data_IF_365932449305
#
_entry.id   IF_365932449305
#
_cell.length_a   1.000
_cell.length_b   1.000
_cell.length_c   1.000
_cell.angle_alpha   90.00
_cell.angle_beta   90.00
_cell.angle_gamma   90.00
#
_symmetry.space_group_name_H-M   'P 1'
#
loop_
_entity.id
_entity.type
_entity.pdbx_description
1 polymer ?
#
# COMPACT_ATOMS: atom_id res chain seq x y z
N UNK A 1 21.07 -56.44 -39.26
CA UNK A 1 22.11 -55.39 -39.65
C UNK A 1 22.29 -55.29 -41.01
N UNK A 2 22.61 -54.24 -41.54
CA UNK A 2 23.53 -52.81 -41.15
C UNK A 2 22.75 -51.41 -41.15
N UNK A 3 22.77 -50.66 -39.97
CA UNK A 3 22.88 -49.15 -39.96
C UNK A 3 22.57 -48.03 -40.61
N UNK A 4 21.89 -47.17 -40.24
CA UNK A 4 22.16 -45.87 -39.14
C UNK A 4 22.04 -44.81 -40.32
N UNK A 5 21.29 -43.56 -40.05
CA UNK A 5 21.66 -42.32 -39.79
C UNK A 5 20.48 -41.38 -38.98
N UNK A 6 20.65 -40.78 -38.23
CA UNK A 6 19.85 -39.57 -37.45
C UNK A 6 19.18 -38.91 -38.76
N UNK A 7 17.98 -38.00 -37.83
CA UNK A 7 17.94 -36.64 -37.86
C UNK A 7 16.65 -36.26 -37.69
N UNK A 8 16.49 -35.49 -36.56
CA UNK A 8 15.42 -34.29 -36.03
C UNK A 8 13.87 -33.95 -35.97
N UNK A 9 13.15 -33.91 -34.26
CA UNK A 9 11.69 -33.16 -34.55
C UNK A 9 10.88 -33.43 -34.59
N UNK A 10 9.84 -33.42 -34.09
CA UNK A 10 8.49 -33.52 -33.72
C UNK A 10 8.32 -32.45 -32.63
N UNK A 11 7.22 -30.89 -33.43
CA UNK A 11 6.37 -30.15 -32.66
C UNK A 11 5.90 -30.05 -31.91
N UNK A 12 6.16 -29.59 -30.58
CA UNK A 12 5.15 -29.67 -29.82
C UNK A 12 4.40 -28.57 -29.63
N UNK A 13 2.86 -28.28 -29.96
CA UNK A 13 1.96 -27.31 -30.68
C UNK A 13 1.45 -26.99 -29.20
N UNK A 14 1.29 -25.47 -29.24
CA UNK A 14 1.25 -24.67 -28.06
C UNK A 14 -0.66 -24.74 -28.03
N UNK A 15 -1.05 -25.43 -27.08
CA UNK A 15 -2.40 -25.03 -27.04
C UNK A 15 -2.68 -25.30 -25.16
N UNK A 16 -3.01 -24.78 -24.27
CA UNK A 16 -3.57 -25.03 -23.23
C UNK A 16 -2.76 -23.81 -22.27
N UNK A 17 -2.81 -22.64 -21.98
CA UNK A 17 -2.85 -21.83 -20.52
C UNK A 17 -3.60 -20.67 -20.65
N UNK A 18 -5.19 -20.72 -20.87
CA UNK A 18 -6.04 -19.48 -20.85
C UNK A 18 -7.36 -19.07 -20.15
N UNK A 19 -7.33 -20.26 -19.10
CA UNK A 19 -8.79 -20.60 -18.49
C UNK A 19 -9.33 -20.46 -17.21
N UNK A 20 -7.74 -20.44 -16.40
CA UNK A 20 -7.32 -20.45 -14.94
C UNK A 20 -7.66 -19.43 -14.22
N UNK A 21 -7.03 -17.63 -14.87
CA UNK A 21 -7.03 -16.39 -14.15
C UNK A 21 -8.78 -16.03 -13.73
N UNK A 22 -9.62 -16.46 -14.87
CA UNK A 22 -10.85 -15.14 -14.69
C UNK A 22 -11.93 -15.69 -13.48
N UNK A 23 -11.78 -16.83 -13.18
CA UNK A 23 -12.47 -17.13 -12.03
C UNK A 23 -12.04 -16.59 -10.78
N UNK A 24 -10.63 -16.22 -10.52
CA UNK A 24 -10.44 -15.41 -8.91
C UNK A 24 -10.79 -13.81 -9.08
N UNK A 25 -10.61 -12.98 -10.22
CA UNK A 25 -11.19 -12.00 -10.68
C UNK A 25 -12.61 -11.58 -9.97
N UNK A 26 -14.21 -12.60 -10.25
CA UNK A 26 -15.11 -12.70 -9.92
C UNK A 26 -15.61 -12.70 -8.33
N UNK A 27 -14.08 -13.40 -7.49
CA UNK A 27 -13.99 -13.31 -5.85
C UNK A 27 -14.44 -12.51 -5.03
N UNK A 28 -13.02 -11.45 -5.62
CA UNK A 28 -12.68 -10.34 -5.43
C UNK A 28 -13.82 -9.23 -5.22
N UNK A 29 -14.57 -9.18 -6.34
CA UNK A 29 -15.65 -8.42 -7.10
C UNK A 29 -16.74 -8.62 -5.89
N UNK A 30 -17.28 -10.09 -6.06
CA UNK A 30 -18.24 -10.26 -5.08
C UNK A 30 -18.26 -9.72 -3.62
N UNK A 31 -16.86 -10.35 -3.11
CA UNK A 31 -16.83 -10.01 -1.86
C UNK A 31 -16.86 -8.29 -1.22
N UNK A 32 -16.17 -8.14 -2.16
CA UNK A 32 -15.74 -6.28 -2.19
C UNK A 32 -17.77 -5.55 -2.38
N UNK A 33 -18.41 -6.30 -3.23
CA UNK A 33 -19.38 -5.83 -3.19
C UNK A 33 -20.32 -5.52 -2.14
N UNK A 34 -20.17 -6.12 -1.07
CA UNK A 34 -20.52 -5.56 0.37
C UNK A 34 -20.64 -4.55 0.68
N UNK A 35 -19.47 -3.64 0.27
CA UNK A 35 -18.99 -2.34 0.58
C UNK A 35 -19.65 -1.45 -0.71
N UNK A 36 -21.22 -1.53 -0.47
CA UNK A 36 -22.04 -0.54 -1.48
C UNK A 36 -21.08 0.32 -2.55
N UNK A 37 -21.37 -0.33 -4.02
CA UNK A 37 -20.94 0.43 -5.29
C UNK A 37 -21.73 1.55 -5.01
N UNK A 38 -21.98 2.66 -4.68
CA UNK A 38 -22.50 3.54 -5.30
C UNK A 38 -21.71 4.60 -6.29
N UNK A 39 -22.60 4.85 -7.56
CA UNK A 39 -22.29 5.53 -8.76
C UNK A 39 -21.42 6.37 -8.39
N UNK A 40 -20.22 7.02 -9.03
CA UNK A 40 -19.22 8.06 -9.24
C UNK A 40 -20.14 9.66 -8.63
N UNK A 41 -21.46 9.36 -9.07
CA UNK A 41 -22.23 10.35 -8.76
C UNK A 41 -23.24 10.81 -7.84
N UNK A 42 -23.03 9.62 -7.04
CA UNK A 42 -24.04 9.53 -5.52
C UNK A 42 -23.38 9.74 -4.68
N UNK A 43 -24.32 10.64 -3.70
CA UNK A 43 -23.71 11.53 -2.45
C UNK A 43 -23.01 10.42 -1.94
N UNK A 44 -21.68 10.71 -1.47
CA UNK A 44 -21.42 9.55 -0.46
C UNK A 44 -21.02 9.79 0.76
N UNK A 45 -21.91 9.36 1.75
CA UNK A 45 -22.21 10.07 3.34
C UNK A 45 -20.91 9.44 3.97
N UNK A 46 -20.03 8.73 3.89
CA UNK A 46 -19.01 7.52 4.59
C UNK A 46 -17.77 8.63 4.56
N UNK A 47 -17.09 8.84 5.82
CA UNK A 47 -16.14 9.05 6.46
C UNK A 47 -14.78 7.85 6.27
N UNK A 48 -15.77 6.38 5.39
CA UNK A 48 -14.78 5.61 5.17
C UNK A 48 -14.17 5.36 3.70
N UNK A 49 -13.11 5.27 3.39
CA UNK A 49 -11.94 4.82 2.25
C UNK A 49 -12.57 3.86 1.47
N UNK A 50 -13.21 3.75 0.75
CA UNK A 50 -13.62 2.55 0.09
C UNK A 50 -12.79 2.10 -1.27
N UNK A 51 -12.50 0.95 -1.92
CA UNK A 51 -11.14 0.87 -2.52
C UNK A 51 -11.37 1.56 -4.16
N UNK A 52 -12.61 1.58 -4.60
CA UNK A 52 -12.74 2.39 -6.06
C UNK A 52 -12.75 4.32 -5.36
N UNK A 53 -12.96 4.71 -4.38
CA UNK A 53 -12.32 5.72 -4.51
C UNK A 53 -10.91 6.68 -3.55
N UNK A 54 -10.39 5.02 -3.34
CA UNK A 54 -9.25 5.62 -3.27
C UNK A 54 -8.15 5.22 -4.09
N UNK A 55 -8.99 4.46 -5.96
CA UNK A 55 -8.08 4.31 -7.02
C UNK A 55 -8.08 5.37 -8.16
N UNK A 56 -9.52 5.85 -7.49
CA UNK A 56 -9.82 7.49 -8.08
C UNK A 56 -9.21 8.70 -8.29
N UNK A 57 -8.98 9.40 -6.34
CA UNK A 57 -7.70 9.72 -6.04
C UNK A 57 -6.68 9.24 -5.96
N UNK A 58 -5.66 8.31 -5.98
CA UNK A 58 -4.59 8.08 -6.19
C UNK A 58 -4.46 7.76 -7.66
N UNK A 59 -5.18 7.90 -8.84
CA UNK A 59 -5.26 8.67 -10.21
C UNK A 59 -4.87 9.90 -10.40
N UNK A 60 -5.62 10.61 -9.60
CA UNK A 60 -5.44 11.90 -9.62
C UNK A 60 -4.17 12.23 -9.07
N UNK A 61 -3.96 11.59 -8.00
CA UNK A 61 -2.35 11.73 -7.71
C UNK A 61 -0.94 11.70 -8.72
N UNK A 62 -1.18 10.84 -9.84
CA UNK A 62 -0.20 11.23 -10.84
C UNK A 62 0.14 12.36 -11.57
N UNK A 63 -0.87 13.06 -11.51
CA UNK A 63 -0.90 15.08 -11.85
C UNK A 63 -0.38 15.60 -11.33
N UNK A 64 -0.77 15.55 -10.12
CA UNK A 64 -0.51 16.62 -8.53
C UNK A 64 0.90 16.95 -8.19
N UNK A 65 1.76 15.52 -8.20
CA UNK A 65 3.09 15.82 -7.90
C UNK A 65 3.72 14.89 -7.62
N UNK A 66 4.51 14.88 -7.86
CA UNK A 66 5.73 13.07 -7.97
C UNK A 66 5.76 12.09 -6.85
N UNK A 67 5.46 12.75 -5.56
CA UNK A 67 5.16 12.35 -4.34
C UNK A 67 4.08 11.38 -3.75
N UNK A 68 3.23 12.64 -4.35
CA UNK A 68 1.82 12.12 -4.12
C UNK A 68 0.77 10.64 -4.13
N UNK A 69 1.28 10.12 -5.30
CA UNK A 69 0.94 8.76 -5.51
C UNK A 69 2.02 7.72 -4.85
N UNK A 70 3.29 7.93 -4.76
CA UNK A 70 3.91 7.24 -3.96
C UNK A 70 3.84 7.23 -2.76
N UNK A 71 3.47 8.59 -1.72
CA UNK A 71 2.44 8.58 -0.33
C UNK A 71 1.49 7.66 -0.38
N UNK A 72 0.58 7.99 -1.26
CA UNK A 72 -0.44 7.10 -1.44
C UNK A 72 -0.41 5.40 -1.11
N UNK A 73 0.39 4.76 -2.16
CA UNK A 73 0.96 3.58 -2.66
C UNK A 73 1.77 2.85 -1.25
N UNK A 74 2.77 3.76 -0.63
CA UNK A 74 3.39 3.79 0.51
C UNK A 74 2.32 2.93 1.95
N UNK A 75 1.36 4.45 2.17
CA UNK A 75 0.35 4.18 3.48
C UNK A 75 -0.25 2.69 3.19
N UNK A 76 -0.70 2.28 1.25
CA UNK A 76 -1.89 1.50 1.20
C UNK A 76 -1.44 -0.10 1.60
N UNK A 77 0.26 -0.21 1.00
CA UNK A 77 0.41 -1.70 1.07
C UNK A 77 1.56 -1.54 2.46
N UNK A 78 1.79 -0.59 3.42
CA UNK A 78 2.45 -0.46 4.39
C UNK A 78 1.44 -0.67 5.41
N UNK A 79 0.13 -0.17 5.66
CA UNK A 79 -0.52 0.43 6.42
C UNK A 79 -0.70 1.10 7.89
N UNK A 80 0.87 1.45 7.42
CA UNK A 80 1.25 2.41 8.52
C UNK A 80 0.87 3.93 8.75
N UNK A 81 0.79 4.36 9.69
CA UNK A 81 0.27 5.79 10.34
C UNK A 81 0.93 7.18 9.21
N UNK A 82 0.44 8.13 8.75
CA UNK A 82 0.99 9.39 7.94
C UNK A 82 2.26 9.59 8.55
N UNK A 83 1.93 9.41 9.74
CA UNK A 83 3.35 10.10 11.00
C UNK A 83 4.68 9.31 10.82
N UNK A 84 4.68 7.99 10.68
CA UNK A 84 5.60 6.86 10.27
C UNK A 84 5.86 6.93 8.83
N UNK A 85 4.90 6.68 8.34
CA UNK A 85 5.11 7.13 6.64
C UNK A 85 6.39 8.20 5.95
N UNK A 86 5.81 9.13 6.44
CA UNK A 86 6.44 10.68 6.63
C UNK A 86 7.59 10.20 6.93
N UNK A 87 8.14 9.63 7.89
CA UNK A 87 9.30 9.62 7.77
C UNK A 87 10.14 8.04 7.63
N UNK A 88 9.99 7.66 6.66
CA UNK A 88 10.00 6.51 6.02
C UNK A 88 11.67 6.81 5.37
N UNK A 89 12.54 6.24 5.39
CA UNK A 89 13.79 6.30 5.04
C UNK A 89 14.36 5.45 4.42
N UNK A 90 15.31 5.42 2.80
CA UNK A 90 16.52 4.26 2.34
C UNK A 90 16.67 3.90 3.37
N UNK A 91 18.06 4.57 4.10
CA UNK A 91 18.72 3.92 5.30
C UNK A 91 17.87 3.13 6.17
N UNK A 92 17.00 2.86 6.18
CA UNK A 92 15.87 1.79 7.30
C UNK A 92 15.54 0.80 6.58
N UNK A 93 16.11 0.48 5.22
CA UNK A 93 15.67 -0.70 4.58
C UNK A 93 17.00 -1.65 4.82
N UNK A 94 17.56 -2.65 5.33
CA UNK A 94 18.49 -3.46 5.54
C UNK A 94 17.31 -5.16 5.48
N UNK A 95 18.51 -6.12 4.84
CA UNK A 95 18.32 -7.55 4.62
C UNK A 95 16.96 -7.77 4.20
N UNK A 96 16.93 -6.77 2.44
CA UNK A 96 15.53 -7.20 2.03
C UNK A 96 13.85 -6.62 3.17
N UNK A 97 14.16 -5.82 4.15
CA UNK A 97 12.92 -5.63 4.84
C UNK A 97 12.95 -4.36 5.25
N UNK A 98 12.12 -3.38 5.51
CA UNK A 98 12.01 -1.93 6.08
C UNK A 98 11.52 -1.88 7.43
N UNK A 99 12.91 -1.40 8.03
CA UNK A 99 12.41 -1.62 9.35
C UNK A 99 11.70 -0.10 10.08
N UNK A 100 10.87 -0.13 10.39
CA UNK A 100 9.94 1.06 11.04
C UNK A 100 9.24 0.71 12.90
N UNK A 101 9.76 2.05 13.29
CA UNK A 101 9.70 2.07 14.54
C UNK A 101 8.04 3.35 14.69
N UNK A 102 7.18 2.43 15.23
CA UNK A 102 5.78 3.61 15.24
C UNK A 102 5.70 4.22 16.28
N UNK A 103 6.09 6.05 16.30
CA UNK A 103 6.20 7.30 16.85
C UNK A 103 5.01 6.80 17.62
N UNK A 104 3.84 6.95 17.85
CA UNK A 104 2.86 6.78 18.88
C UNK A 104 2.88 5.70 19.57
N UNK A 105 3.39 4.49 19.03
CA UNK A 105 3.34 3.36 20.38
C UNK A 105 4.58 2.58 20.14
N UNK A 106 5.58 3.16 19.62
CA UNK A 106 7.20 2.40 20.03
C UNK A 106 6.94 1.28 19.19
N UNK A 107 6.02 0.32 18.88
CA UNK A 107 6.25 -0.58 17.76
C UNK A 107 7.03 -1.13 16.81
N UNK A 108 8.20 -2.18 16.91
CA UNK A 108 8.98 -1.74 16.18
C UNK A 108 9.08 -3.58 15.09
N UNK A 109 8.62 -2.62 13.90
CA UNK A 109 8.91 -4.05 12.37
C UNK A 109 9.21 -3.77 11.48
N UNK A 110 9.32 -5.06 11.21
CA UNK A 110 10.29 -5.16 10.14
C UNK A 110 9.17 -6.28 9.36
N UNK A 111 8.88 -5.33 7.96
CA UNK A 111 8.44 -5.19 6.85
C UNK A 111 8.91 -5.41 5.66
N UNK A 112 8.51 -7.00 5.02
CA UNK A 112 9.55 -7.33 3.93
C UNK A 112 9.09 -6.97 2.79
N UNK A 113 10.48 -6.22 2.26
CA UNK A 113 9.99 -5.95 0.54
C UNK A 113 9.55 -6.35 -0.31
N UNK A 114 9.41 -8.18 -0.01
CA UNK A 114 8.80 -8.90 -0.97
C UNK A 114 7.14 -8.79 -0.65
N UNK A 115 6.33 -7.96 0.43
CA UNK A 115 4.85 -7.45 0.55
C UNK A 115 4.47 -7.20 -0.76
N UNK A 116 2.91 -7.91 -0.87
CA UNK A 116 2.49 -7.59 -1.91
C UNK A 116 0.97 -7.27 -1.50
N UNK A 117 -0.07 -6.53 -2.30
CA UNK A 117 -1.34 -6.32 -1.92
C UNK A 117 -2.21 -6.16 -3.17
N UNK A 118 -2.57 -7.38 -3.46
CA UNK A 118 -2.70 -7.75 -5.14
C UNK A 118 -3.73 -6.91 -5.37
N UNK A 119 -4.99 -7.21 -4.71
CA UNK A 119 -5.56 -6.25 -5.18
C UNK A 119 -5.41 -4.65 -5.55
N UNK A 120 -4.57 -4.50 -4.99
CA UNK A 120 -4.29 -3.11 -5.61
C UNK A 120 -2.81 -2.85 -6.56
N UNK A 121 -2.68 -4.15 -6.92
CA UNK A 121 -1.55 -4.42 -7.81
C UNK A 121 0.06 -3.70 -7.25
N UNK A 122 -0.43 -3.71 -5.79
CA UNK A 122 0.99 -3.01 -5.09
C UNK A 122 2.16 -4.04 -4.81
N UNK A 123 3.55 -3.69 -4.76
CA UNK A 123 4.57 -4.57 -4.45
C UNK A 123 5.34 -3.64 -3.64
N UNK A 124 5.92 -4.25 -2.19
CA UNK A 124 6.64 -2.58 -1.94
C UNK A 124 7.72 -2.32 -2.04
N UNK A 125 8.87 -3.26 -2.94
CA UNK A 125 9.63 -2.67 -3.56
C UNK A 125 9.30 -2.14 -4.46
N UNK A 126 8.46 -2.47 -5.30
CA UNK A 126 8.38 -1.34 -6.71
C UNK A 126 8.07 0.00 -6.27
N UNK A 127 7.14 0.19 -4.98
CA UNK A 127 6.51 1.79 -4.55
C UNK A 127 7.99 2.21 -3.94
N UNK A 128 8.96 1.56 -3.35
CA UNK A 128 10.11 2.37 -2.56
C UNK A 128 10.99 2.59 -4.08
N UNK A 129 11.15 1.44 -4.65
CA UNK A 129 11.85 2.06 -6.03
C UNK A 129 11.69 3.43 -7.13
N UNK A 130 10.46 3.23 -7.06
CA UNK A 130 9.37 4.51 -7.63
C UNK A 130 9.59 6.05 -6.87
N UNK A 131 9.82 5.80 -5.39
CA UNK A 131 10.69 6.87 -4.33
C UNK A 131 11.70 7.31 -4.41
N UNK A 132 12.48 6.61 -5.16
CA UNK A 132 13.84 7.00 -5.15
C UNK A 132 14.07 7.84 -6.65
N UNK A 133 13.16 8.09 -7.17
CA UNK A 133 13.30 8.19 -8.64
C UNK A 133 12.97 9.73 -8.59
N UNK A 134 14.09 10.31 -8.91
CA UNK A 134 14.11 12.04 -8.93
C UNK A 134 14.44 12.59 -7.56
N UNK A 135 14.49 11.72 -6.46
CA UNK A 135 14.84 11.70 -5.35
C UNK A 135 15.84 12.21 -4.56
N UNK A 136 16.63 13.29 -4.16
CA UNK A 136 17.98 13.44 -3.31
C UNK A 136 17.84 13.23 -2.47
N UNK A 137 16.93 13.12 -1.38
CA UNK A 137 16.77 12.64 0.07
C UNK A 137 17.04 11.35 0.20
N UNK A 138 17.43 11.06 2.02
CA UNK A 138 17.31 9.86 2.29
C UNK A 138 15.56 9.45 3.10
N UNK A 139 14.98 10.00 2.96
CA UNK A 139 13.60 10.21 3.14
C UNK A 139 12.92 9.78 1.63
N UNK A 140 11.76 8.64 2.01
CA UNK A 140 11.00 7.89 0.45
C UNK A 140 10.61 9.01 0.15
N UNK A 141 9.63 9.90 1.16
CA UNK A 141 8.83 10.60 0.12
C UNK A 141 9.52 12.31 0.38
N UNK A 142 10.27 12.74 -0.85
CA UNK A 142 10.44 14.27 -1.04
C UNK A 142 9.39 15.39 -1.67
N UNK A 143 9.46 16.09 -1.67
CA UNK A 143 9.04 17.15 -2.56
C UNK A 143 9.98 18.30 -3.09
N UNK A 144 10.39 18.43 -4.36
CA UNK A 144 11.51 19.27 -5.41
C UNK A 144 10.31 21.30 -5.13
N UNK A 145 9.39 21.10 -5.25
CA UNK A 145 8.78 22.04 -5.14
C UNK A 145 9.34 23.43 -4.64
N UNK A 146 9.45 24.63 -5.05
CA UNK A 146 10.22 25.94 -4.45
C UNK A 146 9.16 27.05 -4.61
N UNK A 147 7.85 27.16 -3.70
CA UNK A 147 6.81 28.03 -4.24
C UNK A 147 6.62 28.43 -3.25
N UNK A 148 6.17 29.95 -2.85
CA UNK A 148 5.40 30.44 -1.39
C UNK A 148 6.45 30.75 -0.21
N UNK A 149 7.37 30.59 -0.65
CA UNK A 149 8.72 30.27 0.77
C UNK A 149 9.15 28.93 0.69
N UNK A 150 8.17 27.43 0.32
CA UNK A 150 8.47 26.11 0.68
C UNK A 150 9.53 25.93 -0.09
N UNK A 151 10.87 25.37 1.12
CA UNK A 151 12.28 24.68 0.44
C UNK A 151 11.82 23.40 -0.20
N UNK A 152 12.49 22.72 -1.03
CA UNK A 152 12.34 21.43 -1.09
C UNK A 152 13.10 20.27 0.12
N UNK A 153 12.55 19.41 0.36
CA UNK A 153 12.80 18.95 1.52
C UNK A 153 11.88 17.85 1.48
N UNK A 154 11.91 16.55 2.93
CA UNK A 154 11.03 15.81 2.95
C UNK A 154 9.44 16.29 3.36
N UNK A 155 8.43 15.05 3.23
CA UNK A 155 7.29 16.26 3.41
C UNK A 155 7.51 15.66 4.69
N UNK A 156 6.05 16.50 5.37
CA UNK A 156 5.32 16.25 6.63
C UNK A 156 4.14 15.53 6.30
N UNK A 157 3.37 15.11 7.68
CA UNK A 157 1.94 14.37 7.66
C UNK A 157 1.35 15.47 7.65
N UNK A 158 1.41 16.88 8.04
CA UNK A 158 0.22 17.56 7.82
C UNK A 158 -0.03 17.85 5.90
N UNK A 159 1.27 17.96 5.33
CA UNK A 159 1.91 18.49 3.91
C UNK A 159 0.54 16.82 3.00
N UNK A 160 0.88 15.62 3.72
CA UNK A 160 0.40 14.27 3.33
C UNK A 160 -1.66 14.35 3.07
N UNK A 161 -1.91 14.98 4.59
CA UNK A 161 -3.37 15.69 4.63
C UNK A 161 -3.77 16.38 3.85
N UNK A 162 -2.86 17.56 3.29
CA UNK A 162 -3.25 18.95 2.40
C UNK A 162 -3.41 18.08 1.20
N UNK A 163 -2.21 17.21 0.27
CA UNK A 163 -1.93 17.08 -0.59
C UNK A 163 -3.54 16.20 -0.86
N UNK A 164 -3.67 15.14 -0.12
CA UNK A 164 -4.50 13.88 -0.41
C UNK A 164 -6.49 15.05 0.27
N UNK A 165 -6.36 15.57 0.50
CA UNK A 165 -7.73 16.53 0.68
C UNK A 165 -7.38 17.64 -0.81
N UNK A 166 -6.96 17.66 -1.29
CA UNK A 166 -6.74 18.68 -2.64
C UNK A 166 -6.94 17.29 -3.98
N UNK A 167 -6.17 16.61 -3.49
CA UNK A 167 -6.67 15.26 -5.07
C UNK A 167 -8.00 15.16 -4.78
N UNK A 168 -8.96 14.52 -3.44
CA UNK A 168 -10.09 14.12 -3.23
C UNK A 168 -11.01 15.37 -3.66
N UNK A 169 -10.60 16.89 -3.18
CA UNK A 169 -11.75 17.55 -3.86
C UNK A 169 -11.43 18.23 -5.10
N UNK A 170 -10.51 17.58 -5.91
CA UNK A 170 -10.13 17.63 -7.08
C UNK A 170 -10.69 16.36 -7.71
N UNK A 171 -11.42 15.39 -7.50
CA UNK A 171 -11.34 14.40 -8.04
C UNK A 171 -12.65 14.16 -8.70
N UNK A 172 -13.50 14.90 -8.42
CA UNK A 172 -15.12 15.44 -9.03
C UNK A 172 -15.75 14.43 -8.44
N UNK A 173 -15.26 13.31 -7.03
CA UNK A 173 -16.20 12.78 -6.18
C UNK A 173 -17.09 13.57 -5.36
N UNK A 174 -17.90 13.79 -5.07
CA UNK A 174 -19.08 14.00 -3.95
C UNK A 174 -19.07 13.51 -2.89
N UNK A 175 -18.38 13.91 -1.55
CA UNK A 175 -18.93 13.57 0.08
C UNK A 175 -19.37 14.26 0.86
N UNK A 176 -19.93 13.63 1.95
CA UNK A 176 -20.78 14.51 2.92
C UNK A 176 -19.87 15.27 3.85
N UNK A 177 -20.30 15.91 4.60
CA UNK A 177 -19.69 16.57 6.02
C UNK A 177 -18.34 16.03 6.59
N UNK A 178 -17.95 15.04 6.45
CA UNK A 178 -16.75 14.29 7.06
C UNK A 178 -16.19 13.79 5.63
N UNK A 179 -15.90 14.23 5.23
CA UNK A 179 -14.90 13.24 3.59
C UNK A 179 -13.81 12.35 4.30
N UNK A 180 -13.54 11.27 3.40
CA UNK A 180 -12.60 10.81 4.35
C UNK A 180 -10.75 11.36 4.00
N UNK A 181 -9.61 11.41 5.16
CA UNK A 181 -8.74 11.94 4.93
C UNK A 181 -7.48 11.05 4.68
N UNK A 182 -6.41 11.43 5.18
CA UNK A 182 -5.40 10.30 4.24
C UNK A 182 -5.39 9.30 5.37
N UNK A 183 -6.07 9.71 6.85
CA UNK A 183 -5.50 8.31 7.91
C UNK A 183 -6.51 7.36 7.03
N UNK A 184 -7.46 7.26 6.46
CA UNK A 184 -8.39 6.39 6.34
C UNK A 184 -7.82 5.02 5.21
N UNK A 185 -6.72 5.80 4.39
CA UNK A 185 -5.73 4.79 4.05
C UNK A 185 -5.31 3.57 4.72
N UNK A 186 -5.10 4.01 5.83
CA UNK A 186 -4.45 2.43 6.96
C UNK A 186 -5.81 2.00 6.89
N UNK A 187 -7.21 2.40 7.59
CA UNK A 187 -8.70 1.32 7.79
C UNK A 187 -8.54 0.58 6.57
N UNK A 188 -8.20 1.09 5.29
CA UNK A 188 -8.73 0.42 3.98
C UNK A 188 -7.72 -0.84 3.52
N UNK A 189 -6.25 -0.41 4.16
CA UNK A 189 -5.03 -1.18 4.08
C UNK A 189 -5.57 -2.61 5.11
N UNK A 190 -5.73 -2.13 5.93
CA UNK A 190 -6.59 -3.50 7.61
C UNK A 190 -7.14 -4.41 6.54
N UNK A 191 -8.82 -3.52 5.60
CA UNK A 191 -9.52 -4.46 5.45
C UNK A 191 -9.14 -5.49 4.33
N UNK A 192 -8.31 -5.02 3.02
CA UNK A 192 -7.93 -5.55 1.81
C UNK A 192 -6.55 -6.83 2.24
N UNK A 193 -5.73 -6.18 3.25
CA UNK A 193 -5.02 -6.96 4.05
C UNK A 193 -5.69 -8.34 4.84
N UNK A 194 -6.90 -8.62 5.33
CA UNK A 194 -7.80 -9.16 6.21
C UNK A 194 -8.04 -10.52 4.91
N UNK A 195 -8.59 -9.72 4.12
CA UNK A 195 -9.59 -10.37 2.50
C UNK A 195 -8.16 -11.42 2.13
N UNK A 196 -6.94 -11.62 1.90
CA UNK A 196 -5.82 -11.20 1.18
C UNK A 196 -5.03 -12.09 2.23
N UNK A 197 -4.49 -11.97 3.22
CA UNK A 197 -3.69 -12.47 4.25
C UNK A 197 -4.26 -13.10 5.62
N UNK A 198 -5.70 -12.92 5.75
CA UNK A 198 -6.25 -12.97 7.10
C UNK A 198 -6.13 -12.20 8.05
N UNK A 199 -7.09 -12.21 9.48
CA UNK A 199 -7.28 -11.32 10.38
C UNK A 199 -5.90 -11.28 11.00
N UNK A 200 -5.31 -12.58 11.52
CA UNK A 200 -3.76 -12.32 12.16
C UNK A 200 -2.74 -11.08 11.78
N UNK A 201 -2.62 -11.55 10.05
CA UNK A 201 -2.09 -10.65 9.37
C UNK A 201 -2.51 -8.60 9.36
N UNK A 202 -3.63 -8.77 9.30
CA UNK A 202 -4.63 -7.29 8.98
C UNK A 202 -4.35 -6.46 10.59
N UNK A 203 -4.01 -7.49 11.67
CA UNK A 203 -4.08 -6.89 13.07
C UNK A 203 -2.01 -6.41 13.08
N UNK A 204 -1.59 -7.27 12.83
CA UNK A 204 0.06 -7.39 12.89
C UNK A 204 0.67 -6.05 12.17
N UNK A 205 0.85 -6.08 10.85
CA UNK A 205 0.84 -4.93 10.13
C UNK A 205 1.04 -3.74 10.49
N UNK A 206 -0.29 -3.24 10.96
CA UNK A 206 -0.75 -2.16 11.17
C UNK A 206 -0.01 -1.42 12.73
N UNK A 207 0.35 -2.99 13.21
CA UNK A 207 1.59 -3.05 15.11
C UNK A 207 -0.14 -2.85 16.14
N UNK A 208 -1.47 -3.46 15.87
CA UNK A 208 -2.41 -3.90 16.80
C UNK A 208 -1.93 -4.77 17.72
N UNK A 209 -2.05 -4.15 18.75
CA UNK A 209 -1.88 -5.82 19.75
C UNK A 209 -2.88 -6.42 20.05
N UNK A 210 -2.78 -7.72 20.01
CA UNK A 210 -3.45 -9.40 19.98
C UNK A 210 -3.72 -8.67 21.06
N UNK A 211 -5.19 -8.79 21.47
CA UNK A 211 -5.70 -8.61 22.77
C UNK A 211 -5.71 -10.46 23.75
N UNK A 212 -5.27 -11.09 22.70
CA UNK A 212 -5.13 -12.35 23.01
C UNK A 212 -4.09 -12.71 23.31
N UNK A 213 -2.97 -12.40 22.77
CA UNK A 213 -1.31 -12.25 23.01
C UNK A 213 -1.00 -11.99 24.45
N UNK A 214 -1.71 -11.11 25.10
CA UNK A 214 -1.52 -10.18 26.16
C UNK A 214 -1.04 -10.78 27.28
N UNK A 215 -1.02 -11.52 27.66
CA UNK A 215 -1.26 -12.88 28.90
C UNK A 215 -0.50 -13.62 29.12
N UNK A 216 0.68 -13.79 28.23
CA UNK A 216 2.00 -14.68 28.45
C UNK A 216 3.09 -14.20 27.82
N UNK A 217 3.67 -12.41 27.46
CA UNK A 217 5.17 -12.37 27.20
C UNK A 217 5.27 -10.72 28.25
N UNK A 218 4.88 -11.24 29.17
CA UNK A 218 5.79 -9.91 29.95
C UNK A 218 7.21 -10.05 30.64
N UNK A 219 8.26 -10.97 29.81
CA UNK A 219 8.94 -10.75 30.07
C UNK A 219 10.05 -10.71 28.71
N UNK A 220 9.65 -9.43 28.40
CA UNK A 220 11.60 -9.17 27.80
C UNK A 220 11.66 -7.46 27.32
N UNK A 221 12.09 -6.87 27.95
CA UNK A 221 12.37 -5.37 27.42
C UNK A 221 13.69 -4.96 26.56
N UNK A 222 13.75 -6.62 25.27
CA UNK A 222 14.73 -6.24 24.17
C UNK A 222 13.38 -6.04 23.27
N UNK A 223 14.05 -4.84 22.81
CA UNK A 223 13.84 -3.92 21.55
C UNK A 223 13.53 -4.94 20.08
N UNK A 224 13.26 -5.98 20.17
CA UNK A 224 12.53 -7.07 19.12
C UNK A 224 11.85 -6.53 17.67
N UNK A 225 12.11 -6.36 16.26
CA UNK A 225 11.07 -6.00 15.36
C UNK A 225 10.57 -7.13 15.49
N UNK A 226 9.28 -7.09 15.68
CA UNK A 226 7.85 -8.06 14.83
C UNK A 226 7.94 -8.20 13.20
N UNK A 227 8.05 -9.32 12.94
CA UNK A 227 8.44 -9.66 11.68
C UNK A 227 7.24 -9.94 10.85
N UNK A 228 7.20 -8.94 9.52
CA UNK A 228 6.04 -9.05 8.89
C UNK A 228 6.45 -9.14 7.44
#
# INVERSE_FOLDING_TARGET
MPQAQLLLNPQWSLHNHHQQSVHSVGLYESLLDRTLIARPQDFQPLSLLVFSLFTVIRQAALSHSEWAANACDLALVTGQRREDVSLFRFSDIRDGRLFVTQGKTGHKLAISLNLRLDAAGLFLQDVIERCRVNNPSNFMLYSSIRRGGRKPGPLFPDGLTQAFSDLRDSSGLRFGPNPPSFHEIRSLAGRLYEVEYGEEFAQRLPGHKNSAMTKKYLDARSAEYVMV
#
